data_IF_679569713422
#
_entry.id   IF_679569713422
#
_cell.length_a   1.000
_cell.length_b   1.000
_cell.length_c   1.000
_cell.angle_alpha   90.00
_cell.angle_beta   90.00
_cell.angle_gamma   90.00
#
_symmetry.space_group_name_H-M   'P 1'
#
loop_
_entity.id
_entity.type
_entity.pdbx_description
1 polymer ?
#
# COMPACT_ATOMS: atom_id res chain seq x y z
N UNK A 1 0.43 1.31 -10.68
CA UNK A 1 -0.42 0.91 -10.07
C UNK A 1 -0.20 -0.77 -9.67
N UNK A 2 -1.83 -0.79 -9.95
CA UNK A 2 -2.38 -2.09 -10.39
C UNK A 2 -1.32 -3.65 -10.29
N UNK A 3 -1.32 -3.47 -11.28
CA UNK A 3 -0.13 -4.36 -12.00
C UNK A 3 1.17 -4.81 -11.46
N UNK A 4 1.59 -3.84 -10.67
CA UNK A 4 2.97 -4.07 -9.28
C UNK A 4 2.32 -5.16 -8.29
N UNK A 5 0.99 -4.88 -7.84
CA UNK A 5 0.37 -5.65 -6.95
C UNK A 5 0.30 -7.31 -7.15
N UNK A 6 -0.28 -7.40 -8.23
CA UNK A 6 -0.18 -9.02 -8.41
C UNK A 6 1.08 -9.41 -8.40
N UNK A 7 1.90 -9.45 -9.11
CA UNK A 7 3.61 -10.01 -9.02
C UNK A 7 3.57 -10.41 -7.26
N UNK A 8 3.71 -9.35 -6.66
CA UNK A 8 4.05 -9.28 -5.15
C UNK A 8 3.02 -10.16 -4.20
N UNK A 9 1.74 -10.47 -5.19
CA UNK A 9 0.81 -11.26 -4.27
C UNK A 9 0.84 -12.61 -4.73
N UNK A 10 1.61 -12.99 -5.32
CA UNK A 10 1.76 -14.39 -6.43
C UNK A 10 2.90 -14.74 -5.82
N UNK A 11 3.90 -13.63 -5.31
CA UNK A 11 5.13 -14.40 -4.62
C UNK A 11 4.93 -14.66 -2.67
N UNK A 12 4.03 -13.69 -2.56
CA UNK A 12 4.26 -12.94 -0.86
C UNK A 12 2.56 -13.34 -0.27
N UNK A 13 1.80 -13.45 -1.12
CA UNK A 13 0.23 -14.02 -0.44
C UNK A 13 0.19 -15.50 0.46
N UNK A 14 -1.18 -15.50 0.69
CA UNK A 14 -1.41 -16.53 1.07
C UNK A 14 -2.30 -17.52 0.40
N UNK A 15 -2.57 -18.83 0.26
CA UNK A 15 -3.44 -19.15 -1.42
C UNK A 15 -4.83 -18.47 -1.25
N UNK A 16 -5.64 -18.32 -0.37
CA UNK A 16 -7.45 -17.63 0.39
C UNK A 16 -7.07 -16.27 -0.43
N UNK A 17 -5.81 -15.10 -0.31
CA UNK A 17 -5.59 -14.11 -0.58
C UNK A 17 -5.43 -13.94 -1.96
N UNK A 18 -4.68 -15.16 -2.66
CA UNK A 18 -4.52 -15.38 -4.13
C UNK A 18 -6.07 -15.33 -4.75
N UNK A 19 -6.68 -16.24 -3.96
CA UNK A 19 -8.00 -16.66 -4.96
C UNK A 19 -8.72 -14.74 -4.65
N UNK A 20 -8.51 -14.85 -3.89
CA UNK A 20 -9.60 -13.66 -3.60
C UNK A 20 -9.75 -12.64 -4.36
N UNK A 21 -8.02 -12.07 -4.61
CA UNK A 21 -7.59 -10.68 -5.29
C UNK A 21 -7.19 -10.74 -6.49
N UNK A 22 -6.27 -11.87 -6.76
CA UNK A 22 -5.54 -11.72 -8.00
C UNK A 22 -7.06 -11.78 -9.40
N UNK A 23 -7.63 -13.06 -9.49
CA UNK A 23 -8.81 -12.59 -10.51
C UNK A 23 -9.39 -11.27 -10.71
N UNK A 24 -9.75 -11.11 -9.31
CA UNK A 24 -10.27 -9.36 -9.59
C UNK A 24 -9.52 -8.04 -10.16
N UNK A 25 -8.21 -8.33 -9.55
CA UNK A 25 -7.00 -7.44 -10.50
C UNK A 25 -6.61 -7.45 -11.99
N UNK A 26 -6.67 -8.81 -12.00
CA UNK A 26 -6.52 -8.94 -13.59
C UNK A 26 -7.78 -8.64 -14.37
N UNK A 27 -8.91 -8.93 -13.99
CA UNK A 27 -10.09 -8.37 -14.66
C UNK A 27 -10.47 -6.87 -14.58
N UNK A 28 -9.51 -5.91 -13.42
CA UNK A 28 -9.95 -4.38 -13.36
C UNK A 28 -11.08 -4.31 -12.51
N UNK A 29 -11.62 -5.50 -11.34
CA UNK A 29 -13.12 -5.25 -10.70
C UNK A 29 -12.71 -4.48 -9.48
N UNK A 30 -11.76 -4.40 -8.99
CA UNK A 30 -11.22 -3.73 -8.29
C UNK A 30 -10.34 -2.81 -8.09
N UNK A 31 -10.25 -1.88 -7.56
CA UNK A 31 -9.42 -0.05 -7.65
C UNK A 31 -8.24 -0.71 -6.36
N UNK A 32 -7.26 -0.60 -6.49
CA UNK A 32 -6.13 -0.22 -5.73
C UNK A 32 -5.43 0.44 -5.31
N UNK A 33 -5.00 1.49 -4.66
CA UNK A 33 -3.95 2.79 -4.19
C UNK A 33 -3.14 1.78 -3.59
N UNK A 34 -1.85 2.82 -3.31
CA UNK A 34 -0.32 2.21 -2.30
C UNK A 34 -0.46 3.51 -1.97
N UNK A 35 -0.21 3.17 -0.23
CA UNK A 35 -0.61 3.14 1.50
C UNK A 35 0.83 3.26 1.64
N UNK A 36 2.36 4.30 1.28
CA UNK A 36 3.66 4.28 1.44
C UNK A 36 3.93 5.15 2.22
N UNK A 37 3.67 6.62 0.99
CA UNK A 37 4.41 7.47 2.02
C UNK A 37 3.59 8.70 2.57
N UNK A 38 4.39 9.16 3.83
CA UNK A 38 3.53 9.78 5.20
C UNK A 38 3.58 11.51 5.10
N UNK A 39 3.52 12.26 5.54
CA UNK A 39 3.86 13.10 5.87
C UNK A 39 5.26 13.62 6.27
N UNK A 40 5.78 12.69 7.31
CA UNK A 40 7.07 12.32 7.99
C UNK A 40 8.05 11.94 7.19
N UNK A 41 7.45 11.17 6.26
CA UNK A 41 8.39 9.92 5.87
C UNK A 41 8.44 9.90 4.44
N UNK A 42 8.34 10.64 3.58
CA UNK A 42 8.51 10.96 2.12
C UNK A 42 9.73 10.03 1.74
N UNK A 43 10.85 11.10 2.06
CA UNK A 43 12.03 10.07 1.63
C UNK A 43 13.18 9.12 2.47
N UNK A 44 12.26 8.83 3.28
CA UNK A 44 12.75 8.01 4.30
C UNK A 44 11.47 6.80 4.36
N UNK A 45 11.69 6.33 3.54
CA UNK A 45 10.18 5.30 3.84
C UNK A 45 10.03 4.59 5.08
N UNK A 46 11.08 3.99 5.73
CA UNK A 46 11.34 3.23 6.73
C UNK A 46 10.92 3.38 7.73
N UNK A 47 11.09 5.04 8.11
CA UNK A 47 10.64 5.67 9.16
C UNK A 47 9.33 6.30 9.05
N UNK A 48 8.70 5.45 8.61
CA UNK A 48 6.85 5.26 8.72
C UNK A 48 6.12 5.16 9.73
N UNK A 49 4.97 5.71 10.21
CA UNK A 49 4.69 5.47 11.37
C UNK A 49 3.15 5.49 11.75
N UNK A 50 2.71 4.73 10.44
CA UNK A 50 1.43 4.68 10.43
C UNK A 50 1.16 3.02 10.95
N UNK A 51 0.76 2.56 12.55
CA UNK A 51 0.39 2.06 13.53
C UNK A 51 -0.53 0.88 13.00
N UNK A 52 -0.25 -0.11 13.12
CA UNK A 52 -1.17 -1.42 13.33
C UNK A 52 -1.18 -2.27 14.53
N UNK A 53 -1.56 -1.45 15.48
CA UNK A 53 -1.62 -2.62 17.06
C UNK A 53 -2.12 -3.98 16.45
N UNK A 54 -1.90 -4.65 16.95
CA UNK A 54 -2.51 -6.61 17.30
C UNK A 54 -3.19 -6.93 18.44
N UNK A 55 -4.54 -6.69 18.24
CA UNK A 55 -5.52 -6.60 19.55
C UNK A 55 -6.25 -7.67 19.82
N UNK A 56 -5.60 -9.12 18.96
CA UNK A 56 -5.83 -10.71 18.93
C UNK A 56 -6.24 -11.30 17.59
N UNK A 57 -7.70 -10.58 17.38
CA UNK A 57 -8.14 -11.30 16.27
C UNK A 57 -8.13 -9.85 15.01
N UNK A 58 -7.55 -9.14 15.14
CA UNK A 58 -7.62 -8.26 14.29
C UNK A 58 -6.30 -7.17 14.55
N UNK A 59 -5.91 -6.21 13.34
CA UNK A 59 -5.06 -4.62 13.89
C UNK A 59 -6.09 -3.66 13.70
N UNK A 60 -5.34 -2.82 14.85
CA UNK A 60 -5.91 -1.27 14.77
C UNK A 60 -5.36 -0.69 14.27
N UNK A 61 -5.53 0.05 13.35
CA UNK A 61 -4.67 1.09 12.09
C UNK A 61 -4.86 2.53 12.56
N UNK A 62 -3.83 3.29 12.98
CA UNK A 62 -3.72 4.35 13.07
C UNK A 62 -3.16 5.62 12.58
N UNK A 63 -3.00 6.30 11.72
CA UNK A 63 -2.12 7.25 11.15
C UNK A 63 -2.64 7.64 9.88
N UNK A 64 -1.53 8.17 9.02
CA UNK A 64 -1.82 8.86 7.54
C UNK A 64 -1.15 8.72 6.89
N UNK A 65 -1.45 8.53 5.39
CA UNK A 65 -0.88 8.40 4.40
C UNK A 65 -0.87 9.90 3.10
N UNK A 66 0.07 9.93 2.32
CA UNK A 66 0.02 10.93 1.43
C UNK A 66 0.54 10.79 -0.17
N UNK A 67 -0.11 11.37 -1.02
CA UNK A 67 0.27 10.72 -2.00
C UNK A 67 -0.55 9.70 -2.81
N UNK A 68 -1.29 9.70 -2.05
CA UNK A 68 -2.16 8.25 -2.46
C UNK A 68 -3.00 8.03 -3.80
N UNK A 69 -2.53 7.97 -5.04
CA UNK A 69 -3.07 7.93 -6.16
C UNK A 69 -4.57 7.54 -5.98
N UNK A 70 -5.65 8.12 -6.55
CA UNK A 70 -6.87 7.93 -6.74
C UNK A 70 -7.22 7.33 -5.63
N UNK A 71 -7.12 7.73 -4.24
CA UNK A 71 -7.70 6.93 -3.20
C UNK A 71 -9.02 6.98 -2.89
N UNK A 72 -9.58 8.53 -3.46
CA UNK A 72 -11.09 9.18 -3.18
C UNK A 72 -11.89 7.64 -4.14
N UNK A 73 -11.36 6.94 -5.01
CA UNK A 73 -12.27 6.41 -6.04
C UNK A 73 -11.71 4.55 -5.94
N UNK A 74 -10.49 4.63 -4.59
CA UNK A 74 -9.96 3.02 -5.11
C UNK A 74 -10.65 2.24 -4.21
N UNK A 75 -11.11 1.07 -4.17
CA UNK A 75 -11.94 -0.07 -3.14
C UNK A 75 -10.53 -0.77 -2.28
N UNK A 76 -9.44 -0.74 -2.24
CA UNK A 76 -8.86 -1.39 -1.61
C UNK A 76 -7.64 -0.81 -1.80
N UNK A 77 -6.80 -0.47 -0.79
CA UNK A 77 -5.54 -0.04 -0.36
C UNK A 77 -4.61 -0.57 0.18
N UNK A 78 -3.20 -0.85 -0.08
CA UNK A 78 -2.23 -2.05 0.29
C UNK A 78 -1.26 -0.99 0.82
N UNK A 79 -0.69 -0.79 1.95
CA UNK A 79 -0.43 -0.10 2.91
C UNK A 79 1.13 -1.13 3.70
N UNK A 80 1.95 -0.37 3.69
CA UNK A 80 2.96 -0.25 5.01
C UNK A 80 2.69 0.23 5.95
N UNK A 81 2.68 -0.35 7.13
CA UNK A 81 2.32 -0.30 8.68
C UNK A 81 3.36 -0.45 9.53
N UNK A 82 3.41 -0.08 11.02
CA UNK A 82 4.39 -0.03 11.95
C UNK A 82 3.66 -1.21 12.94
N UNK A 83 4.07 -2.49 12.52
CA UNK A 83 3.74 -3.57 13.76
C UNK A 83 4.68 -3.76 14.71
N UNK A 84 5.79 -3.68 14.81
CA UNK A 84 7.13 -3.93 15.74
C UNK A 84 7.56 -2.39 15.89
N UNK A 85 8.92 -2.59 16.70
CA UNK A 85 9.72 -1.35 17.31
C UNK A 85 10.32 -0.76 15.99
N UNK A 86 10.30 0.85 16.28
CA UNK A 86 11.03 1.53 15.11
C UNK A 86 12.56 1.15 14.90
N UNK A 87 13.59 0.58 15.89
CA UNK A 87 14.93 -0.09 15.88
C UNK A 87 14.60 -1.23 15.89
N UNK A 88 15.17 -1.97 14.79
CA UNK A 88 15.65 -1.61 13.55
C UNK A 88 14.27 -0.99 12.84
N UNK A 89 14.66 -0.10 12.31
CA UNK A 89 13.37 0.59 11.41
C UNK A 89 12.80 -0.01 10.22
N UNK A 90 13.46 -1.16 9.40
CA UNK A 90 13.29 -1.99 8.64
C UNK A 90 12.64 -2.94 8.82
N UNK A 91 12.45 -3.84 10.36
CA UNK A 91 12.24 -4.74 10.90
C UNK A 91 10.91 -4.67 11.52
N UNK A 92 10.24 -3.24 11.58
CA UNK A 92 8.61 -3.68 12.30
C UNK A 92 7.59 -3.07 11.32
N UNK A 93 7.97 -3.32 10.33
CA UNK A 93 7.48 -3.11 9.24
C UNK A 93 6.65 -4.39 8.68
N UNK A 94 4.89 -4.24 8.62
CA UNK A 94 4.15 -5.00 7.74
C UNK A 94 3.19 -4.44 6.40
N UNK A 95 2.62 -5.80 5.85
CA UNK A 95 2.33 -5.01 4.44
C UNK A 95 0.94 -5.81 4.62
N UNK A 96 -0.16 -4.51 4.88
CA UNK A 96 -1.74 -5.02 5.09
C UNK A 96 -2.31 -4.61 4.14
N UNK A 97 -3.14 -5.33 4.22
CA UNK A 97 -4.33 -4.93 2.60
C UNK A 97 -5.66 -4.13 3.08
N UNK A 98 -6.02 -3.50 2.97
CA UNK A 98 -7.07 -2.58 4.07
C UNK A 98 -7.96 -2.39 2.81
N UNK A 99 -9.37 -2.43 3.49
CA UNK A 99 -10.66 -2.38 2.79
C UNK A 99 -11.15 -1.08 2.69
N UNK A 100 -11.42 0.21 2.10
CA UNK A 100 -11.08 1.90 1.65
C UNK A 100 -12.59 1.64 1.88
N UNK A 101 -13.65 0.75 2.59
CA UNK A 101 -14.96 1.06 2.74
C UNK A 101 -15.18 0.63 4.23
N UNK A 102 -13.81 0.66 5.00
CA UNK A 102 -13.88 0.15 6.71
C UNK A 102 -13.81 1.34 7.17
N UNK A 103 -15.05 1.49 8.14
CA UNK A 103 -15.41 2.99 9.03
C UNK A 103 -14.08 3.01 9.63
N UNK A 104 -13.83 4.36 9.75
CA UNK A 104 -12.28 5.04 10.05
C UNK A 104 -11.67 5.42 9.21
N UNK A 105 -11.62 4.24 7.45
CA UNK A 105 -10.83 5.22 6.69
C UNK A 105 -11.47 6.39 6.18
N UNK A 106 -10.89 7.14 5.69
CA UNK A 106 -11.38 8.70 4.88
C UNK A 106 -10.35 9.00 3.88
N UNK A 107 -10.67 9.57 2.92
CA UNK A 107 -9.73 10.03 2.09
C UNK A 107 -9.64 12.08 2.00
N UNK A 108 -9.10 12.51 1.54
CA UNK A 108 -8.79 13.88 1.19
C UNK A 108 -8.52 14.26 0.12
N UNK A 109 -8.27 15.09 -0.87
CA UNK A 109 -7.92 15.09 -2.40
C UNK A 109 -7.12 16.18 -2.20
N UNK A 110 -5.69 16.22 -2.58
CA UNK A 110 -4.61 17.16 -2.22
C UNK A 110 -4.69 18.60 -3.24
N UNK A 111 -5.23 19.78 -3.50
CA UNK A 111 -5.09 20.66 -3.95
C UNK A 111 -3.88 21.19 -5.04
N UNK A 112 -3.72 21.05 -5.78
CA UNK A 112 -2.56 21.85 -6.54
C UNK A 112 -2.92 22.93 -7.07
N UNK A 113 -2.18 24.01 -7.29
CA UNK A 113 -1.90 25.01 -7.69
C UNK A 113 -2.77 25.15 -9.33
N UNK A 114 -2.42 23.87 -9.97
CA UNK A 114 -2.81 23.50 -11.41
C UNK A 114 -4.24 23.27 -10.69
N UNK A 115 -5.23 22.88 -10.23
CA UNK A 115 -5.91 22.93 -10.17
C UNK A 115 -6.76 21.38 -8.97
N UNK A 116 -7.46 20.27 -9.84
CA UNK A 116 -7.36 18.62 -9.25
C UNK A 116 -6.32 17.86 -9.43
N UNK A 117 -6.15 17.85 -8.39
CA UNK A 117 -4.92 16.09 -8.34
C UNK A 117 -5.56 14.93 -7.85
N UNK A 118 -4.90 13.75 -8.87
CA UNK A 118 -5.15 12.48 -8.76
C UNK A 118 -4.30 11.67 -7.05
N UNK A 119 -4.22 13.11 -6.59
CA UNK A 119 -3.26 12.36 -5.42
C UNK A 119 -4.02 12.99 -3.85
N UNK A 120 -4.44 11.98 -3.33
CA UNK A 120 -4.93 12.15 -1.53
C UNK A 120 -3.86 12.14 -0.89
N UNK A 121 -4.43 12.29 0.33
CA UNK A 121 -4.59 11.95 1.36
C UNK A 121 -5.35 10.74 2.37
N UNK A 122 -4.70 10.34 3.10
CA UNK A 122 -5.45 9.17 3.18
C UNK A 122 -5.41 8.52 5.00
N UNK A 123 -6.54 8.82 5.35
CA UNK A 123 -6.49 8.85 6.99
C UNK A 123 -7.06 7.41 7.80
N UNK A 124 -6.32 6.82 9.06
CA UNK A 124 -7.07 5.70 9.40
C UNK A 124 -7.07 6.32 10.82
N UNK A 125 -8.43 5.76 11.05
CA UNK A 125 -8.94 6.49 12.35
C UNK A 125 -9.68 5.15 12.92
N UNK A 126 -8.68 4.50 13.82
CA UNK A 126 -9.40 2.61 14.51
C UNK A 126 -9.66 2.29 13.83
N UNK A 127 -8.73 2.10 12.44
CA UNK A 127 -9.56 0.87 11.50
C UNK A 127 -9.46 -0.75 12.00
N UNK A 128 -10.23 -0.94 11.80
CA UNK A 128 -10.29 -2.44 12.10
C UNK A 128 -9.91 -3.60 10.55
N UNK A 129 -8.78 -3.89 10.68
CA UNK A 129 -7.89 -4.65 9.62
C UNK A 129 -8.21 -6.07 9.99
N UNK A 130 -8.92 -7.11 9.69
CA UNK A 130 -8.91 -9.11 9.61
C UNK A 130 -7.23 -9.10 9.87
N UNK A 131 -6.56 -10.23 10.38
CA UNK A 131 -5.56 -10.31 10.07
C UNK A 131 -5.29 -11.51 9.23
N UNK A 132 -6.29 -11.66 8.14
CA UNK A 132 -5.79 -12.44 7.66
C UNK A 132 -5.66 -11.56 6.10
N UNK A 133 -5.56 -10.10 6.47
CA UNK A 133 -5.30 -9.13 5.04
C UNK A 133 -4.07 -8.95 5.53
N UNK A 134 -3.10 -9.83 6.22
CA UNK A 134 -1.45 -9.53 6.58
C UNK A 134 -0.98 -10.22 5.18
N UNK A 135 -0.21 -9.64 4.41
CA UNK A 135 0.80 -10.42 3.18
C UNK A 135 1.98 -10.46 3.89
N UNK A 136 2.26 -12.18 3.69
CA UNK A 136 3.59 -12.36 4.30
C UNK A 136 3.49 -12.55 6.04
N UNK A 137 4.91 -12.42 6.49
CA UNK A 137 4.28 -12.43 8.24
C UNK A 137 4.57 -11.30 8.32
N UNK A 138 4.17 -11.35 9.77
CA UNK A 138 4.02 -10.26 10.60
C UNK A 138 5.82 -9.46 10.65
N UNK A 139 5.78 -8.08 10.52
CA UNK A 139 7.63 -7.56 10.76
C UNK A 139 8.25 -7.88 9.18
N UNK A 140 8.10 -8.14 8.42
CA UNK A 140 8.19 -9.09 7.25
C UNK A 140 7.85 -7.83 6.04
N UNK A 141 7.29 -7.09 6.09
CA UNK A 141 6.47 -6.15 4.93
C UNK A 141 7.36 -5.32 3.99
N UNK A 142 8.78 -4.92 5.02
CA UNK A 142 10.02 -3.98 4.07
C UNK A 142 10.24 -5.20 2.71
N UNK A 143 10.39 -6.40 3.02
CA UNK A 143 11.09 -6.88 2.58
C UNK A 143 9.88 -7.22 0.55
N UNK A 144 8.24 -6.92 1.23
CA UNK A 144 7.51 -7.23 -0.03
C UNK A 144 8.01 -5.58 -0.90
N UNK A 145 7.48 -4.50 0.14
CA UNK A 145 7.69 -3.14 -0.63
C UNK A 145 8.79 -3.11 -1.73
N UNK A 146 9.96 -3.54 -1.06
CA UNK A 146 11.07 -3.84 -2.26
C UNK A 146 11.34 -4.07 -3.23
N UNK A 147 10.40 -5.53 -3.04
CA UNK A 147 9.73 -6.45 -4.51
C UNK A 147 9.24 -5.45 -5.08
N UNK A 148 8.01 -4.60 -4.84
CA UNK A 148 7.25 -4.07 -5.36
C UNK A 148 7.65 -2.69 -5.95
N UNK A 149 8.82 -2.08 -5.01
CA UNK A 149 9.40 -0.58 -5.79
C UNK A 149 10.08 -0.96 -6.58
N UNK A 150 10.97 -2.70 -6.68
CA UNK A 150 11.77 -2.95 -7.69
C UNK A 150 10.98 -3.51 -9.04
N UNK A 151 9.51 -4.14 -9.10
CA UNK A 151 9.20 -4.31 -10.26
C UNK A 151 8.54 -2.79 -11.29
N UNK A 152 8.09 -1.91 -10.20
CA UNK A 152 8.11 -0.74 -10.26
C UNK A 152 9.41 0.07 -11.25
N UNK A 153 10.01 0.03 -10.71
CA UNK A 153 11.45 0.63 -11.61
C UNK A 153 11.66 0.13 -12.96
N UNK A 154 11.93 -1.12 -12.48
CA UNK A 154 11.78 -2.14 -13.80
C UNK A 154 11.06 -1.73 -14.90
N UNK A 155 9.70 -1.48 -14.55
CA UNK A 155 8.55 -1.36 -15.47
C UNK A 155 8.86 -0.39 -16.39
N UNK A 156 9.25 0.87 -15.88
CA UNK A 156 9.63 2.49 -15.89
C UNK A 156 10.69 2.35 -16.58
N UNK A 157 11.83 1.74 -16.16
CA UNK A 157 13.36 1.74 -16.80
C UNK A 157 12.91 0.89 -18.48
N UNK A 158 11.99 -0.12 -18.20
CA UNK A 158 11.65 -1.12 -19.77
C UNK A 158 11.04 0.35 -20.26
N UNK A 159 9.92 0.59 -20.20
CA UNK A 159 9.34 1.61 -20.93
C UNK A 159 10.11 2.91 -21.44
N UNK A 160 10.79 3.24 -20.50
CA UNK A 160 11.70 4.51 -20.52
C UNK A 160 12.44 4.41 -22.24
N UNK A 161 13.05 3.19 -22.12
CA UNK A 161 13.78 2.68 -23.01
C UNK A 161 13.45 2.51 -24.58
N UNK A 162 11.88 2.01 -24.56
CA UNK A 162 11.23 1.82 -25.62
C UNK A 162 11.18 2.96 -26.13
N UNK A 163 10.49 3.88 -25.41
CA UNK A 163 10.15 5.40 -25.61
C UNK A 163 11.42 6.02 -26.24
N UNK A 164 12.49 5.50 -25.84
CA UNK A 164 13.76 6.53 -26.56
C UNK A 164 14.26 6.00 -27.72
N UNK A 165 13.58 4.78 -27.59
CA UNK A 165 14.05 3.74 -28.83
C UNK A 165 12.93 4.42 -29.82
N UNK A 166 12.47 4.60 -29.80
CA UNK A 166 10.93 4.80 -31.04
C UNK A 166 11.24 6.50 -31.21
N UNK A 167 11.84 7.22 -30.46
CA UNK A 167 11.90 8.74 -30.86
C UNK A 167 13.15 8.89 -31.20
#
# INVERSE_FOLDING_TARGET
>A
GIWMLAPALLEYASEEQKRLHIPRIIKGEIRWCQGYSEPGSGSDLASLSTKAEDVGDHYLVNGQKVWTSYADQADWIFALVRTGPQEPKHSGISFLLIDMATEGVSTKPITLISGKSPFCETFFDNVKVPKENLVGEENAGWTIAKALLQHERNFISNFGLAGAASS
#
